data_IF_009042636524
#
_entry.id   IF_009042636524
#
_cell.length_a   1.000
_cell.length_b   1.000
_cell.length_c   1.000
_cell.angle_alpha   90.00
_cell.angle_beta   90.00
_cell.angle_gamma   90.00
#
_symmetry.space_group_name_H-M   'P 1'
#
loop_
_entity.id
_entity.type
_entity.pdbx_description
1 polymer ?
#
# COMPACT_ATOMS: atom_id res chain seq x y z
N UNK A 1 -0.07 -0.95 10.90
CA UNK A 1 -0.68 -0.06 11.00
C UNK A 1 -1.64 0.16 10.15
N UNK A 2 -2.93 0.54 9.94
CA UNK A 2 -3.61 0.79 9.29
C UNK A 2 -3.68 2.13 8.34
N UNK A 3 -2.83 2.57 7.31
CA UNK A 3 -2.84 3.95 7.13
C UNK A 3 -4.30 4.39 6.11
N UNK A 4 -5.23 5.50 6.56
CA UNK A 4 -6.40 5.76 6.28
C UNK A 4 -6.64 7.18 6.51
N UNK A 5 -7.90 8.01 5.93
CA UNK A 5 -8.10 9.32 6.38
C UNK A 5 -9.61 8.52 7.13
N UNK A 6 -10.45 9.93 7.52
CA UNK A 6 -11.33 9.71 8.48
C UNK A 6 -12.72 9.16 7.33
N UNK A 7 -12.13 8.95 6.12
CA UNK A 7 -12.99 8.72 4.48
C UNK A 7 -12.99 7.37 4.20
N UNK A 8 -11.87 6.57 5.41
CA UNK A 8 -11.49 5.05 5.26
C UNK A 8 -12.07 4.62 6.49
N UNK A 9 -12.44 5.24 7.28
CA UNK A 9 -12.56 5.06 8.43
C UNK A 9 -13.97 3.45 8.70
N UNK A 10 -14.78 3.14 7.80
CA UNK A 10 -15.61 2.24 7.18
C UNK A 10 -15.28 1.07 7.03
N UNK A 11 -13.69 0.89 6.18
CA UNK A 11 -13.13 -0.37 5.62
C UNK A 11 -12.07 -0.95 6.80
N UNK A 12 -11.72 0.61 7.78
CA UNK A 12 -10.63 -0.12 8.48
C UNK A 12 -11.29 -0.57 9.63
N UNK A 13 -12.98 -0.30 10.00
CA UNK A 13 -13.27 -0.45 11.50
C UNK A 13 -13.76 -2.06 10.70
N UNK A 14 -13.71 -2.48 9.11
CA UNK A 14 -14.07 -4.23 9.23
C UNK A 14 -12.53 -4.89 9.24
N UNK A 15 -11.93 -4.32 9.33
CA UNK A 15 -10.58 -4.73 9.89
C UNK A 15 -10.41 -5.12 11.14
N UNK A 16 -10.52 -4.07 12.02
CA UNK A 16 -10.52 -3.93 13.35
C UNK A 16 -11.54 -4.81 14.02
N UNK A 17 -12.89 -4.92 13.32
CA UNK A 17 -13.92 -6.22 14.02
C UNK A 17 -12.92 -7.60 13.99
N UNK A 18 -12.01 -7.74 12.90
CA UNK A 18 -11.64 -8.55 12.10
C UNK A 18 -11.18 -9.69 13.63
N UNK A 19 -10.68 -11.16 13.65
CA UNK A 19 -9.66 -11.72 14.28
C UNK A 19 -8.39 -11.04 14.71
N UNK A 20 -7.86 -10.63 13.54
CA UNK A 20 -6.42 -9.90 13.56
C UNK A 20 -6.82 -8.41 14.37
N UNK A 21 -7.58 -7.80 14.18
CA UNK A 21 -8.13 -6.64 14.60
C UNK A 21 -7.19 -5.79 15.98
N UNK A 22 -7.24 -6.95 16.49
CA UNK A 22 -6.37 -6.71 18.27
C UNK A 22 -4.81 -6.18 17.88
N UNK A 23 -4.15 -6.86 16.58
CA UNK A 23 -3.04 -6.41 16.23
C UNK A 23 -3.00 -5.33 15.53
N UNK A 24 -4.23 -4.40 15.10
CA UNK A 24 -3.82 -3.49 14.06
C UNK A 24 -3.90 -2.02 14.86
N UNK A 25 -3.30 -0.96 14.35
CA UNK A 25 -3.94 0.14 14.89
C UNK A 25 -4.00 1.06 13.64
N UNK A 26 -5.02 1.47 13.60
CA UNK A 26 -5.40 3.01 13.00
C UNK A 26 -4.95 4.27 13.01
N UNK A 27 -4.43 4.65 11.35
CA UNK A 27 -4.42 6.33 11.53
C UNK A 27 -5.35 7.12 11.01
N UNK A 28 -6.58 6.59 10.85
CA UNK A 28 -7.92 7.37 10.80
C UNK A 28 -8.07 8.93 11.42
N UNK A 29 -7.77 8.84 12.57
CA UNK A 29 -7.55 9.95 14.03
C UNK A 29 -6.64 10.67 13.88
N UNK A 30 -5.63 10.04 13.16
CA UNK A 30 -4.48 11.04 13.50
C UNK A 30 -3.65 11.98 12.68
N UNK A 31 -3.22 13.23 12.79
CA UNK A 31 -2.72 14.16 11.91
C UNK A 31 -1.29 13.05 11.20
N UNK A 32 -1.25 13.84 9.65
CA UNK A 32 -0.16 13.03 8.94
C UNK A 32 1.22 13.43 9.89
N UNK A 33 1.85 14.59 11.15
CA UNK A 33 2.56 14.82 10.97
C UNK A 33 2.99 13.73 12.25
N UNK A 34 1.74 13.61 13.28
CA UNK A 34 2.00 12.03 14.40
C UNK A 34 2.26 10.82 13.85
N UNK A 35 1.44 10.74 12.27
CA UNK A 35 1.52 9.12 11.58
C UNK A 35 3.33 8.94 10.90
N UNK A 36 4.23 10.52 10.33
CA UNK A 36 5.94 10.34 10.13
C UNK A 36 6.64 9.23 11.09
N UNK A 37 6.86 9.50 12.05
CA UNK A 37 7.63 9.03 13.38
C UNK A 37 7.19 7.67 13.22
N UNK A 38 6.03 7.00 12.87
CA UNK A 38 5.20 5.55 13.29
C UNK A 38 5.89 5.08 11.93
N UNK A 39 5.48 5.65 10.73
CA UNK A 39 5.53 4.63 9.16
C UNK A 39 7.29 4.59 9.30
N UNK A 40 7.94 5.75 9.65
CA UNK A 40 9.44 6.24 9.68
C UNK A 40 10.11 4.76 10.15
N UNK A 41 9.26 3.73 11.40
CA UNK A 41 9.84 2.99 12.34
C UNK A 41 9.09 1.50 11.76
N UNK A 42 8.70 1.59 10.61
CA UNK A 42 7.94 0.12 10.22
C UNK A 42 9.12 -0.25 9.56
N UNK A 43 8.88 -1.30 8.68
CA UNK A 43 9.38 -2.25 8.84
C UNK A 43 9.40 -2.60 6.64
N UNK A 44 7.89 -2.56 6.39
CA UNK A 44 7.81 -1.91 4.89
C UNK A 44 6.67 -0.88 4.64
N UNK A 45 5.64 -0.68 3.90
CA UNK A 45 4.50 -0.40 3.38
C UNK A 45 4.13 -1.13 2.12
N UNK A 46 2.93 -2.09 2.16
CA UNK A 46 2.11 -2.04 1.39
C UNK A 46 0.66 -1.64 1.01
N UNK A 47 0.11 -1.20 0.15
CA UNK A 47 -1.36 -0.74 -0.20
C UNK A 47 -0.88 -0.32 -1.38
N UNK A 48 -2.07 0.41 -1.88
CA UNK A 48 -2.37 1.03 -3.59
C UNK A 48 -1.31 1.93 -3.59
N UNK A 49 -1.48 2.72 -5.02
CA UNK A 49 -1.31 3.89 -5.13
C UNK A 49 -1.44 5.12 -4.30
N UNK A 50 -1.62 5.86 -3.48
CA UNK A 50 -1.94 6.27 -2.69
C UNK A 50 -0.72 7.41 -1.68
N UNK A 51 -1.13 8.37 -1.56
CA UNK A 51 0.11 9.14 -0.66
C UNK A 51 0.50 8.88 0.70
N UNK A 52 0.03 7.74 1.06
CA UNK A 52 0.73 6.84 2.41
C UNK A 52 1.60 6.05 2.22
N UNK A 53 2.04 5.75 0.49
CA UNK A 53 2.99 4.48 0.08
C UNK A 53 4.01 5.75 -0.46
N UNK A 54 4.00 7.01 -0.53
CA UNK A 54 4.73 7.76 -0.85
C UNK A 54 5.32 8.70 -0.43
N UNK A 55 4.78 8.68 1.24
CA UNK A 55 5.29 8.94 2.40
C UNK A 55 6.76 7.98 2.78
N UNK A 56 5.62 6.64 3.14
CA UNK A 56 7.01 5.75 3.09
C UNK A 56 7.68 5.58 2.72
N UNK A 57 7.86 5.64 1.58
CA UNK A 57 8.87 5.53 0.24
C UNK A 57 9.79 6.49 0.52
N UNK A 58 9.42 7.70 0.35
CA UNK A 58 10.05 8.95 1.24
C UNK A 58 10.85 8.73 2.55
N UNK A 59 10.69 8.41 3.16
CA UNK A 59 10.89 7.94 4.35
C UNK A 59 12.40 7.05 4.23
N UNK A 60 12.59 6.17 3.32
CA UNK A 60 13.21 4.97 3.18
C UNK A 60 12.60 3.92 3.25
N UNK A 61 11.47 3.34 3.86
CA UNK A 61 10.80 1.98 3.89
C UNK A 61 10.70 1.37 2.32
N UNK A 62 11.05 0.35 2.23
CA UNK A 62 10.37 -0.80 1.14
C UNK A 62 9.17 -0.84 1.21
N UNK A 63 8.49 -0.63 -0.03
CA UNK A 63 7.28 0.02 -0.15
C UNK A 63 6.69 -1.36 -1.57
N UNK A 64 5.48 -1.84 -1.16
CA UNK A 64 5.09 -2.79 -2.06
C UNK A 64 3.92 -1.87 -2.89
N UNK A 65 3.58 -1.32 -3.68
CA UNK A 65 2.83 -0.85 -4.29
C UNK A 65 1.59 -1.65 -5.13
N UNK A 66 0.52 -1.70 -4.92
CA UNK A 66 -0.49 -2.31 -5.76
C UNK A 66 -0.72 -1.20 -6.71
N UNK A 67 -0.94 -1.48 -7.80
CA UNK A 67 -1.45 -0.84 -8.98
C UNK A 67 -2.69 -1.42 -9.94
N UNK A 68 -3.72 -0.63 -9.87
CA UNK A 68 -4.89 -1.43 -10.43
C UNK A 68 -5.79 -0.69 -10.96
N UNK A 69 -5.47 0.56 -10.92
CA UNK A 69 -6.48 1.40 -12.39
C UNK A 69 -5.46 3.13 -12.29
N UNK A 70 -3.80 2.86 -12.04
CA UNK A 70 -3.49 4.17 -12.63
C UNK A 70 -2.17 3.36 -12.73
N UNK A 71 -1.15 4.57 -13.41
CA UNK A 71 -0.19 4.14 -14.34
C UNK A 71 1.18 4.39 -13.24
N UNK A 72 2.17 2.69 -13.45
CA UNK A 72 3.01 2.75 -12.17
C UNK A 72 4.37 3.20 -13.02
N UNK A 73 4.45 3.41 -14.45
CA UNK A 73 5.39 4.29 -14.85
C UNK A 73 5.45 5.78 -14.65
N UNK A 74 4.41 6.46 -14.57
CA UNK A 74 4.28 7.74 -14.37
C UNK A 74 4.85 7.69 -11.93
N UNK A 75 4.06 6.69 -11.39
CA UNK A 75 3.99 7.15 -9.99
C UNK A 75 4.57 6.01 -9.39
N UNK A 76 5.29 4.92 -9.98
CA UNK A 76 6.10 4.16 -9.26
C UNK A 76 7.31 3.68 -9.38
N UNK A 77 7.78 4.22 -10.16
CA UNK A 77 9.22 3.92 -11.11
C UNK A 77 10.41 4.90 -10.83
N UNK A 78 9.82 6.33 -9.81
CA UNK A 78 10.58 7.47 -9.60
C UNK A 78 10.91 6.91 -8.32
N UNK A 79 11.12 5.83 -7.37
CA UNK A 79 11.93 5.41 -5.93
C UNK A 79 12.50 4.32 -6.07
N UNK A 80 13.44 3.57 -5.77
CA UNK A 80 14.36 2.74 -5.84
C UNK A 80 13.39 1.66 -4.75
N UNK A 81 12.85 2.45 -3.42
CA UNK A 81 12.10 1.64 -2.26
C UNK A 81 10.95 1.19 -2.93
N UNK A 82 10.30 1.12 -4.04
CA UNK A 82 8.96 0.89 -4.64
C UNK A 82 9.40 -0.08 -4.92
N UNK A 83 8.79 -1.08 -4.61
CA UNK A 83 8.33 -2.34 -5.61
C UNK A 83 7.33 -2.51 -6.01
N UNK A 84 6.37 -3.28 -7.29
CA UNK A 84 5.24 -3.07 -7.92
C UNK A 84 4.49 -4.30 -8.02
N UNK A 85 2.96 -4.18 -7.76
CA UNK A 85 2.30 -5.08 -8.37
C UNK A 85 1.29 -4.53 -9.29
N UNK A 86 0.90 -5.29 -10.80
CA UNK A 86 0.15 -5.02 -11.36
C UNK A 86 -1.50 -5.80 -11.38
N UNK A 87 -2.08 -5.95 -11.80
CA UNK A 87 -3.23 -6.71 -12.05
C UNK A 87 -2.44 -7.68 -13.04
N UNK A 88 -3.30 -9.38 -12.52
CA UNK A 88 -3.09 -10.22 -13.71
C UNK A 88 -3.59 -10.87 -15.30
N UNK A 89 -2.67 -10.35 -15.84
CA UNK A 89 -2.82 -10.12 -17.11
C UNK A 89 -2.14 -8.53 -17.61
N UNK A 90 -2.00 -7.81 -16.88
CA UNK A 90 -1.41 -6.57 -16.81
C UNK A 90 0.22 -6.56 -17.03
N UNK A 91 0.84 -5.92 -17.82
CA UNK A 91 1.89 -5.65 -17.35
C UNK A 91 2.19 -3.86 -16.66
N UNK A 92 3.27 -3.45 -16.27
CA UNK A 92 3.79 -2.00 -15.85
C UNK A 92 3.42 -0.68 -17.12
N UNK A 93 3.53 -1.55 -18.09
CA UNK A 93 3.14 -0.41 -19.35
C UNK A 93 1.78 -0.54 -19.59
N UNK A 94 1.46 -1.32 -19.69
CA UNK A 94 -0.36 -1.60 -19.70
C UNK A 94 -1.24 -1.13 -18.10
N UNK A 95 -0.78 -1.35 -17.58
CA UNK A 95 -1.58 -0.81 -16.16
C UNK A 95 -1.82 0.55 -16.30
N UNK A 96 -2.79 1.65 -16.13
CA UNK A 96 -3.29 2.58 -15.93
C UNK A 96 -4.45 3.24 -15.55
N UNK A 97 -4.73 4.11 -16.01
CA UNK A 97 -6.12 5.05 -15.69
C UNK A 97 -7.17 3.88 -16.53
N UNK A 98 -8.33 3.51 -15.68
CA UNK A 98 -9.33 2.45 -16.28
C UNK A 98 -9.00 0.93 -16.57
N UNK A 99 -7.71 0.74 -15.97
CA UNK A 99 -7.50 -0.82 -16.03
C UNK A 99 -8.73 -1.84 -15.28
N UNK A 100 -8.73 -1.11 -14.26
CA UNK A 100 -10.37 -1.51 -13.18
C UNK A 100 -9.99 -2.85 -12.99
N UNK A 101 -8.81 -3.02 -12.49
CA UNK A 101 -7.64 -4.43 -11.96
C UNK A 101 -7.88 -4.70 -10.73
N UNK A 102 -9.01 -3.98 -10.00
CA UNK A 102 -8.89 -4.65 -8.44
C UNK A 102 -9.16 -5.56 -7.73
N UNK A 103 -10.09 -6.78 -8.66
CA UNK A 103 -10.51 -7.93 -7.93
C UNK A 103 -9.11 -9.12 -8.72
N UNK A 104 -8.15 -8.33 -9.74
CA UNK A 104 -6.89 -8.99 -10.33
C UNK A 104 -5.92 -9.02 -10.05
N UNK A 105 -5.47 -8.72 -8.33
CA UNK A 105 -4.26 -8.35 -7.57
C UNK A 105 -4.09 -9.84 -7.02
N UNK A 106 -3.06 -10.97 -6.94
CA UNK A 106 -2.97 -11.61 -6.66
C UNK A 106 -3.03 -11.53 -5.41
N UNK A 107 -3.33 -12.37 -4.53
CA UNK A 107 -3.37 -12.88 -2.85
C UNK A 107 -1.61 -13.10 -2.82
N UNK A 108 -1.08 -13.97 -3.55
CA UNK A 108 -0.25 -14.85 -3.38
C UNK A 108 1.26 -14.14 -3.82
N UNK A 109 0.98 -13.63 -4.83
CA UNK A 109 2.21 -12.65 -5.51
C UNK A 109 2.22 -11.23 -4.39
N UNK A 110 1.12 -11.13 -3.68
CA UNK A 110 1.52 -9.70 -3.00
C UNK A 110 2.10 -10.58 -1.38
N UNK A 111 1.68 -11.71 -0.97
CA UNK A 111 2.39 -12.47 0.36
C UNK A 111 3.86 -12.67 -0.44
N UNK A 112 3.81 -13.37 -1.47
CA UNK A 112 5.33 -13.78 -1.24
C UNK A 112 6.52 -12.36 -1.44
N UNK A 113 5.95 -11.44 -2.59
CA UNK A 113 6.96 -9.91 -2.62
C UNK A 113 6.74 -9.66 -1.47
N UNK A 114 5.70 -9.70 -0.64
CA UNK A 114 6.47 -8.96 0.94
C UNK A 114 6.93 -9.92 1.69
N UNK A 115 7.50 -11.41 1.68
CA UNK A 115 8.44 -12.17 2.83
C UNK A 115 9.61 -11.58 2.31
N UNK A 116 9.74 -11.58 0.69
CA UNK A 116 11.11 -11.02 -0.32
C UNK A 116 11.68 -9.94 0.48
N UNK A 117 10.68 -8.94 0.33
CA UNK A 117 11.07 -7.34 1.01
C UNK A 117 11.64 -7.54 2.19
N UNK A 118 10.79 -7.89 3.43
CA UNK A 118 11.14 -8.05 5.19
C UNK A 118 12.20 -9.09 4.90
N UNK A 119 12.68 -9.69 4.41
CA UNK A 119 14.03 -10.33 4.76
C UNK A 119 15.69 -10.09 3.83
#
# INVERSE_FOLDING_TARGET
FLAGGINDENLIKQILGSSIGNNCISFSKMKIAETIPIIASCQIYIGSDTGWGHIASGLGLKSLFLFMDSPPLAYGVYSKNISIIVPQGETIESCGHNTRGKDKISYDEVLTKTLELIN
#
